data_IF_371309969748
#
_entry.id   IF_371309969748
#
_cell.length_a   1.000
_cell.length_b   1.000
_cell.length_c   1.000
_cell.angle_alpha   90.00
_cell.angle_beta   90.00
_cell.angle_gamma   90.00
#
_symmetry.space_group_name_H-M   'P 1'
#
loop_
_entity.id
_entity.type
_entity.pdbx_description
1 polymer ?
#
# COMPACT_ATOMS: atom_id res chain seq x y z
N UNK A 1 -16.36 -9.76 7.54
CA UNK A 1 -17.28 -10.05 6.39
C UNK A 1 -18.61 -9.22 6.12
N UNK A 2 -18.32 -8.42 4.91
CA UNK A 2 -18.96 -7.38 4.26
C UNK A 2 -19.51 -8.39 2.80
N UNK A 3 -20.71 -8.34 3.55
CA UNK A 3 -21.33 -9.19 1.84
C UNK A 3 -22.56 -8.24 1.83
N UNK A 4 -21.87 -7.46 0.30
CA UNK A 4 -22.65 -7.57 -0.75
C UNK A 4 -22.49 -6.47 -2.07
N UNK A 5 -22.25 -6.80 -3.16
CA UNK A 5 -22.40 -6.23 -4.22
C UNK A 5 -23.19 -7.16 -5.05
N UNK A 6 -24.33 -7.37 -5.09
CA UNK A 6 -24.99 -7.69 -6.42
C UNK A 6 -24.39 -7.20 -7.85
N UNK A 7 -24.22 -7.85 -8.80
CA UNK A 7 -23.56 -7.82 -10.32
C UNK A 7 -24.95 -6.86 -10.29
N UNK A 8 -25.41 -6.17 -9.95
CA UNK A 8 -26.45 -5.05 -10.11
C UNK A 8 -26.90 -3.71 -10.02
N UNK A 9 -26.57 -2.56 -10.52
CA UNK A 9 -27.12 -1.54 -10.21
C UNK A 9 -28.71 -0.88 -10.09
N UNK A 10 -29.17 -0.02 -9.58
CA UNK A 10 -30.67 0.02 -9.50
C UNK A 10 -31.19 1.28 -10.75
N UNK A 11 -31.56 0.99 -11.68
CA UNK A 11 -32.47 2.41 -12.58
C UNK A 11 -33.90 2.38 -12.05
N UNK A 12 -33.97 3.59 -11.67
CA UNK A 12 -35.03 4.30 -11.50
C UNK A 12 -35.29 4.95 -13.11
N UNK A 13 -36.64 4.50 -13.50
CA UNK A 13 -37.59 5.10 -14.12
C UNK A 13 -38.71 6.01 -13.98
N UNK A 14 -39.10 6.70 -14.56
CA UNK A 14 -40.49 7.83 -14.25
C UNK A 14 -41.91 7.56 -14.84
N UNK A 15 -42.24 6.19 -14.98
CA UNK A 15 -42.81 5.50 -15.58
C UNK A 15 -43.39 4.25 -14.67
N UNK A 16 -42.87 4.19 -13.34
CA UNK A 16 -44.01 3.32 -12.56
C UNK A 16 -44.09 1.87 -12.35
N UNK A 17 -43.35 1.30 -13.25
CA UNK A 17 -43.19 -0.22 -13.18
C UNK A 17 -42.20 -1.10 -13.63
N UNK A 18 -41.69 -2.28 -12.83
CA UNK A 18 -40.50 -2.62 -13.49
C UNK A 18 -39.03 -2.56 -12.93
N UNK A 19 -38.76 -2.87 -11.57
CA UNK A 19 -37.11 -2.26 -10.64
C UNK A 19 -35.98 -3.28 -12.26
N UNK A 20 -35.50 -2.98 -12.77
CA UNK A 20 -34.90 -3.15 -13.10
C UNK A 20 -33.04 -2.92 -12.80
N UNK A 21 -32.87 -4.52 -12.60
CA UNK A 21 -30.65 -4.38 -11.98
C UNK A 21 -30.62 -4.47 -13.50
N UNK A 22 -29.49 -3.82 -13.81
CA UNK A 22 -28.54 -3.99 -14.94
C UNK A 22 -27.29 -4.61 -14.56
N UNK A 23 -26.85 -5.76 -15.54
CA UNK A 23 -25.15 -5.82 -15.39
C UNK A 23 -24.60 -4.91 -16.01
N UNK A 24 -23.72 -4.57 -14.55
CA UNK A 24 -22.80 -3.80 -15.05
C UNK A 24 -21.59 -4.07 -15.89
N UNK A 25 -20.85 -3.07 -16.53
CA UNK A 25 -19.64 -4.04 -17.01
C UNK A 25 -18.67 -3.77 -16.01
N UNK A 26 -17.37 -4.42 -16.70
CA UNK A 26 -16.16 -4.58 -15.67
C UNK A 26 -15.34 -3.59 -15.30
N UNK A 27 -15.64 -2.44 -15.69
CA UNK A 27 -15.03 -1.15 -14.64
C UNK A 27 -16.09 -0.74 -13.44
N UNK A 28 -17.55 -0.88 -14.32
CA UNK A 28 -18.53 -0.82 -13.03
C UNK A 28 -18.34 -1.81 -11.34
N UNK A 29 -18.26 -2.84 -12.16
CA UNK A 29 -17.77 -4.09 -11.24
C UNK A 29 -16.69 -3.89 -10.48
N UNK A 30 -15.84 -3.07 -11.03
CA UNK A 30 -14.07 -2.73 -10.47
C UNK A 30 -14.29 -2.09 -9.73
N UNK A 31 -14.71 -0.69 -9.72
CA UNK A 31 -15.02 0.09 -9.00
C UNK A 31 -15.95 -0.02 -7.54
N UNK A 32 -16.83 -0.98 -7.67
CA UNK A 32 -17.92 -1.43 -6.39
C UNK A 32 -16.90 -2.18 -5.58
N UNK A 33 -16.35 -3.48 -6.48
CA UNK A 33 -14.87 -4.00 -5.39
C UNK A 33 -13.96 -2.99 -4.80
N UNK A 34 -13.35 -1.93 -5.71
CA UNK A 34 -12.08 -0.98 -5.19
C UNK A 34 -13.05 -0.31 -3.96
N UNK A 35 -14.65 0.25 -3.64
CA UNK A 35 -15.29 0.50 -2.78
C UNK A 35 -15.49 -0.32 -1.68
N UNK A 36 -15.60 -1.44 -1.81
CA UNK A 36 -15.71 -2.25 -0.68
C UNK A 36 -14.67 -2.59 0.12
N UNK A 37 -13.54 -2.50 -0.64
CA UNK A 37 -11.80 -2.58 -0.55
C UNK A 37 -11.39 -1.43 0.20
N UNK A 38 -11.97 -0.38 0.24
CA UNK A 38 -12.02 1.10 0.42
C UNK A 38 -12.50 1.19 2.14
N UNK A 39 -13.47 0.67 2.38
CA UNK A 39 -14.48 0.12 3.36
C UNK A 39 -13.83 -0.80 4.17
N UNK A 40 -12.53 -1.53 3.78
CA UNK A 40 -12.08 -2.46 4.50
C UNK A 40 -12.66 -3.88 4.47
N UNK A 41 -13.34 -4.21 3.26
CA UNK A 41 -13.78 -5.43 2.78
C UNK A 41 -12.60 -6.57 3.14
N UNK A 42 -12.24 -7.86 3.77
CA UNK A 42 -11.73 -8.64 3.54
C UNK A 42 -11.73 -9.92 2.71
N UNK A 43 -13.27 -9.86 1.40
CA UNK A 43 -13.56 -10.99 0.67
C UNK A 43 -14.96 -10.31 0.08
N UNK A 44 -14.76 -10.75 -0.78
CA UNK A 44 -15.64 -10.09 -1.74
C UNK A 44 -16.60 -10.92 -2.42
N UNK A 45 -17.73 -11.41 -2.84
CA UNK A 45 -18.53 -12.68 -3.03
C UNK A 45 -19.78 -12.23 -4.26
N UNK A 46 -19.44 -12.58 -5.53
CA UNK A 46 -20.16 -12.31 -6.39
C UNK A 46 -21.35 -13.17 -6.72
N UNK A 47 -22.39 -12.57 -6.54
CA UNK A 47 -23.87 -13.13 -6.69
C UNK A 47 -24.94 -12.52 -7.96
N UNK A 48 -25.08 -13.89 -9.03
CA UNK A 48 -24.77 -15.05 -8.42
C UNK A 48 -23.78 -15.59 -9.74
N UNK A 49 -23.71 -17.11 -9.30
CA UNK A 49 -22.41 -17.35 -10.50
C UNK A 49 -23.03 -17.47 -11.73
N UNK A 50 -24.04 -18.15 -11.54
CA UNK A 50 -24.85 -18.55 -13.08
C UNK A 50 -26.23 -18.18 -12.58
N UNK A 51 -26.63 -17.45 -14.22
CA UNK A 51 -27.96 -17.46 -14.32
C UNK A 51 -29.51 -17.99 -13.24
N UNK A 52 -30.39 -17.23 -13.19
CA UNK A 52 -31.68 -18.08 -12.42
C UNK A 52 -32.59 -18.96 -14.08
N UNK A 53 -33.10 -19.62 -13.88
CA UNK A 53 -33.89 -20.16 -14.85
C UNK A 53 -35.56 -19.46 -14.47
N UNK A 54 -35.85 -19.26 -13.08
CA UNK A 54 -36.96 -19.41 -12.88
C UNK A 54 -36.78 -17.71 -12.34
N UNK A 55 -37.95 -16.88 -11.90
CA UNK A 55 -38.09 -15.43 -11.51
C UNK A 55 -38.64 -15.82 -10.14
N UNK A 56 -37.47 -14.82 -9.43
CA UNK A 56 -37.21 -15.21 -8.30
C UNK A 56 -38.46 -13.86 -7.75
N UNK A 57 -39.24 -14.10 -6.98
CA UNK A 57 -40.23 -13.28 -6.21
C UNK A 57 -39.50 -12.44 -5.30
N UNK A 58 -39.07 -11.03 -5.13
CA UNK A 58 -38.59 -10.30 -4.09
C UNK A 58 -39.33 -9.04 -4.04
N UNK A 59 -38.52 -8.05 -2.55
CA UNK A 59 -40.10 -7.10 -1.81
C UNK A 59 -39.15 -5.98 -2.57
N UNK A 60 -38.06 -6.38 -3.36
CA UNK A 60 -36.36 -5.05 -3.54
C UNK A 60 -37.58 -3.79 -3.74
N UNK A 61 -38.52 -3.27 -4.23
CA UNK A 61 -39.05 -2.25 -5.36
C UNK A 61 -40.35 -1.81 -4.71
N UNK A 62 -40.94 -1.98 -4.01
CA UNK A 62 -42.30 -1.27 -3.35
C UNK A 62 -42.68 -1.93 -2.17
N UNK A 63 -44.15 -1.78 -2.16
CA UNK A 63 -45.23 -2.95 -1.41
C UNK A 63 -45.72 -3.94 -2.16
N UNK A 64 -45.19 -4.32 -3.55
CA UNK A 64 -45.70 -5.19 -4.69
C UNK A 64 -44.34 -5.98 -4.72
N UNK A 65 -44.39 -6.79 -4.86
CA UNK A 65 -43.52 -8.07 -5.25
C UNK A 65 -43.32 -7.87 -6.57
N UNK A 66 -42.20 -8.06 -6.87
CA UNK A 66 -41.61 -8.00 -8.65
C UNK A 66 -40.90 -9.37 -8.48
N UNK A 67 -40.96 -9.95 -10.07
CA UNK A 67 -40.69 -11.19 -10.32
C UNK A 67 -39.29 -10.33 -10.57
N UNK A 68 -38.26 -11.57 -10.31
CA UNK A 68 -36.72 -10.93 -11.12
C UNK A 68 -36.15 -12.40 -11.67
N UNK A 69 -34.81 -11.97 -12.84
CA UNK A 69 -34.46 -12.75 -13.47
C UNK A 69 -32.70 -12.18 -12.87
N UNK A 70 -31.66 -12.70 -12.22
CA UNK A 70 -30.42 -13.20 -12.23
C UNK A 70 -29.69 -12.90 -13.13
N UNK A 71 -28.65 -12.62 -13.82
CA UNK A 71 -27.78 -12.73 -14.61
C UNK A 71 -26.77 -13.22 -13.87
N UNK A 72 -25.40 -14.06 -14.26
CA UNK A 72 -24.61 -14.54 -13.69
C UNK A 72 -23.22 -14.40 -14.10
N UNK A 73 -21.88 -14.44 -13.67
CA UNK A 73 -20.43 -14.84 -14.34
C UNK A 73 -20.60 -15.37 -15.33
N UNK A 74 -21.52 -16.17 -15.51
CA UNK A 74 -21.73 -17.64 -16.58
C UNK A 74 -22.70 -17.56 -17.19
N UNK A 75 -22.93 -17.62 -18.77
CA UNK A 75 -24.29 -17.23 -19.26
C UNK A 75 -25.58 -18.65 -19.10
N UNK A 76 -26.46 -18.33 -19.96
CA UNK A 76 -27.24 -19.65 -19.24
C UNK A 76 -26.80 -21.43 -19.88
N UNK A 77 -25.39 -21.11 -20.64
CA UNK A 77 -25.14 -22.23 -21.33
C UNK A 77 -24.22 -22.31 -20.15
N UNK A 78 -23.72 -21.85 -19.23
CA UNK A 78 -22.66 -22.44 -18.31
C UNK A 78 -21.46 -21.88 -19.16
N UNK A 79 -21.47 -20.74 -20.08
CA UNK A 79 -20.31 -20.49 -20.94
C UNK A 79 -19.69 -19.34 -19.53
N UNK A 80 -18.32 -19.07 -20.04
CA UNK A 80 -17.71 -17.80 -19.45
C UNK A 80 -18.00 -16.63 -19.91
N UNK A 81 -18.57 -15.49 -19.21
CA UNK A 81 -18.49 -14.06 -19.64
C UNK A 81 -17.52 -12.89 -19.21
N UNK A 82 -17.52 -11.99 -20.13
CA UNK A 82 -16.46 -10.70 -20.02
C UNK A 82 -16.21 -10.27 -18.60
N UNK A 83 -17.56 -10.51 -17.83
CA UNK A 83 -17.63 -10.43 -16.09
C UNK A 83 -16.66 -11.37 -15.96
N UNK A 84 -17.18 -12.85 -15.92
CA UNK A 84 -16.07 -13.86 -15.36
C UNK A 84 -14.78 -13.58 -15.66
N UNK A 85 -14.35 -13.37 -17.11
CA UNK A 85 -12.71 -13.67 -17.37
C UNK A 85 -12.40 -12.37 -16.59
N UNK A 86 -13.14 -11.04 -16.59
CA UNK A 86 -12.18 -9.62 -15.71
C UNK A 86 -11.99 -10.71 -14.38
N UNK A 87 -13.17 -10.92 -13.54
CA UNK A 87 -12.96 -11.39 -12.63
C UNK A 87 -11.80 -12.32 -12.10
N UNK A 88 -11.79 -13.30 -12.96
CA UNK A 88 -10.82 -14.25 -12.79
C UNK A 88 -9.57 -13.96 -12.65
N UNK A 89 -9.29 -13.37 -13.71
CA UNK A 89 -7.65 -12.99 -14.66
C UNK A 89 -6.96 -11.70 -14.31
N UNK A 90 -8.02 -10.12 -14.22
CA UNK A 90 -7.73 -9.15 -13.20
C UNK A 90 -7.74 -9.00 -11.69
N UNK A 91 -9.30 -9.27 -11.43
CA UNK A 91 -9.56 -8.76 -9.69
C UNK A 91 -8.82 -9.83 -9.11
N UNK A 92 -8.73 -11.59 -9.17
CA UNK A 92 -8.27 -12.38 -8.82
C UNK A 92 -7.11 -12.31 -8.65
N UNK A 93 -5.99 -12.20 -9.62
CA UNK A 93 -4.79 -12.23 -9.68
C UNK A 93 -4.05 -10.91 -8.90
N UNK A 94 -4.93 -10.04 -8.78
CA UNK A 94 -4.27 -8.76 -8.06
C UNK A 94 -4.50 -8.79 -6.73
N UNK A 95 -5.84 -9.45 -6.23
CA UNK A 95 -6.42 -9.92 -4.71
C UNK A 95 -5.52 -10.81 -4.55
N UNK A 96 -4.65 -11.70 -4.96
CA UNK A 96 -3.96 -12.62 -4.61
C UNK A 96 -2.99 -12.10 -4.55
N UNK A 97 -2.13 -11.17 -5.17
CA UNK A 97 -0.83 -10.70 -5.01
C UNK A 97 -0.50 -9.53 -3.89
N UNK A 98 0.13 -8.50 -3.84
CA UNK A 98 0.27 -7.53 -3.14
C UNK A 98 -0.61 -7.17 -2.34
N UNK A 99 -1.26 -6.49 -3.02
CA UNK A 99 -2.47 -5.56 -2.61
C UNK A 99 -3.37 -6.11 -1.70
N UNK A 100 -3.88 -7.18 -2.01
CA UNK A 100 -4.84 -7.92 -1.24
C UNK A 100 -4.25 -8.80 0.10
N UNK A 101 -3.10 -9.24 -0.40
CA UNK A 101 -2.07 -10.05 0.86
C UNK A 101 -1.82 -8.53 2.30
N UNK A 102 -1.68 -7.51 1.73
CA UNK A 102 -1.79 -6.10 2.59
C UNK A 102 -2.53 -5.89 3.27
N UNK A 103 -4.03 -5.65 2.00
CA UNK A 103 -5.35 -5.34 2.83
C UNK A 103 -5.86 -6.39 3.90
N UNK A 104 -5.55 -7.66 3.86
CA UNK A 104 -5.23 -8.58 4.98
C UNK A 104 -5.43 -8.45 6.26
N UNK A 105 -4.56 -7.49 5.93
CA UNK A 105 -3.03 -7.53 7.69
C UNK A 105 -3.90 -6.24 8.64
N UNK A 106 -4.80 -5.00 7.55
CA UNK A 106 -5.14 -4.17 7.51
C UNK A 106 -6.44 -3.97 8.39
N UNK A 107 -6.99 -2.93 9.09
CA UNK A 107 -8.62 -2.89 10.19
C UNK A 107 -8.43 -1.27 9.15
N UNK A 108 -10.30 -1.63 8.77
CA UNK A 108 -10.34 0.09 8.31
C UNK A 108 -11.29 0.49 9.70
N UNK A 109 -10.20 2.16 9.80
CA UNK A 109 -10.78 2.72 10.86
C UNK A 109 -12.04 3.62 10.78
N UNK A 110 -13.12 3.66 9.93
CA UNK A 110 -14.39 3.53 9.97
C UNK A 110 -14.50 4.96 9.59
N UNK A 111 -13.50 5.98 8.73
CA UNK A 111 -13.36 6.88 8.62
C UNK A 111 -12.95 6.49 7.08
N UNK A 112 -13.69 7.31 6.07
CA UNK A 112 -13.11 8.02 4.53
C UNK A 112 -13.49 9.55 4.10
N UNK A 113 -13.24 9.88 3.04
CA UNK A 113 -13.61 11.36 2.15
C UNK A 113 -14.15 10.41 1.30
N UNK A 114 -15.89 11.06 0.77
CA UNK A 114 -15.96 11.36 -0.50
C UNK A 114 -16.28 12.85 -1.17
N UNK A 115 -15.95 12.36 -2.12
CA UNK A 115 -15.60 14.13 -2.99
C UNK A 115 -16.49 13.54 -3.96
N UNK A 116 -17.80 13.92 -4.39
CA UNK A 116 -18.26 13.90 -6.14
C UNK A 116 -18.60 15.00 -6.34
N UNK A 117 -18.32 15.58 -7.56
CA UNK A 117 -17.85 17.02 -8.26
C UNK A 117 -19.13 16.14 -9.71
N UNK A 118 -20.11 16.61 -10.28
CA UNK A 118 -20.61 16.13 -11.23
C UNK A 118 -20.19 17.88 -12.78
N UNK A 119 -19.78 17.03 -13.84
CA UNK A 119 -19.77 18.54 -15.17
C UNK A 119 -20.10 19.49 -14.61
N UNK A 120 -19.49 20.86 -14.71
CA UNK A 120 -20.72 22.10 -14.70
C UNK A 120 -20.77 22.35 -13.06
N UNK A 121 -20.74 21.83 -11.68
CA UNK A 121 -21.05 21.82 -10.53
C UNK A 121 -19.77 22.97 -10.07
N UNK A 122 -19.89 23.67 -9.40
CA UNK A 122 -19.37 24.49 -8.71
C UNK A 122 -17.87 23.60 -8.27
N UNK A 123 -16.64 24.46 -8.03
CA UNK A 123 -15.74 23.81 -7.42
C UNK A 123 -16.04 23.09 -5.77
N UNK A 124 -15.54 22.34 -5.37
CA UNK A 124 -15.57 21.85 -3.71
C UNK A 124 -14.78 22.26 -3.14
N UNK A 125 -15.02 22.32 -1.65
CA UNK A 125 -13.61 22.67 -0.48
C UNK A 125 -13.17 21.26 -0.73
N UNK A 126 -11.59 21.63 -0.76
CA UNK A 126 -10.72 20.28 -0.19
C UNK A 126 -10.93 19.31 0.97
N UNK A 127 -10.61 17.92 1.05
CA UNK A 127 -10.86 17.69 2.23
C UNK A 127 -9.66 17.16 2.78
N UNK A 128 -9.98 17.28 3.82
CA UNK A 128 -8.71 17.11 4.67
C UNK A 128 -9.07 16.43 6.33
N UNK A 129 -8.29 15.05 5.94
CA UNK A 129 -8.17 14.32 7.38
C UNK A 129 -6.82 13.40 8.13
N UNK A 130 -6.47 14.30 8.84
CA UNK A 130 -4.98 14.53 9.62
C UNK A 130 -4.77 14.82 8.32
N UNK A 131 -3.35 13.84 8.06
CA UNK A 131 -2.28 13.96 7.57
C UNK A 131 -2.21 14.13 5.59
N UNK A 132 -3.57 13.37 5.42
CA UNK A 132 -3.95 13.78 4.13
C UNK A 132 -4.87 14.55 3.59
N UNK A 133 -4.39 15.18 2.49
CA UNK A 133 -5.69 16.49 1.96
C UNK A 133 -5.85 16.29 0.15
N UNK A 134 -7.30 15.46 0.18
CA UNK A 134 -7.87 15.33 -1.22
C UNK A 134 -8.06 17.09 -1.93
N UNK A 135 -7.35 17.08 -2.44
CA UNK A 135 -7.80 18.78 -3.30
C UNK A 135 -8.96 18.68 -4.87
N UNK A 136 -9.62 19.54 -4.13
CA UNK A 136 -10.42 19.58 -5.69
C UNK A 136 -9.61 19.63 -6.78
N UNK A 137 -9.57 18.97 -7.63
CA UNK A 137 -8.82 19.13 -8.84
C UNK A 137 -9.70 17.94 -9.68
N UNK A 138 -9.67 19.26 -11.22
CA UNK A 138 -10.49 18.82 -12.79
C UNK A 138 -11.28 19.48 -12.23
N UNK A 139 -12.22 19.34 -13.51
CA UNK A 139 -13.93 19.64 -14.02
C UNK A 139 -15.21 18.85 -13.30
N UNK A 140 -14.62 17.51 -13.11
CA UNK A 140 -15.89 16.67 -12.93
C UNK A 140 -14.66 15.40 -11.92
N UNK A 141 -15.32 14.75 -10.95
CA UNK A 141 -14.35 13.59 -10.65
C UNK A 141 -15.68 12.60 -9.48
N UNK A 142 -15.14 11.57 -9.38
CA UNK A 142 -15.53 10.94 -8.32
C UNK A 142 -14.85 10.39 -7.42
N UNK A 143 -14.21 10.66 -5.94
CA UNK A 143 -13.20 10.15 -5.36
C UNK A 143 -13.85 9.56 -4.13
N UNK A 144 -13.34 8.07 -3.80
CA UNK A 144 -13.55 7.87 -2.54
C UNK A 144 -12.00 7.19 -1.62
N UNK A 145 -11.64 7.68 -0.55
CA UNK A 145 -10.76 7.36 -0.30
C UNK A 145 -10.65 6.66 1.68
N UNK A 146 -10.40 5.81 1.35
CA UNK A 146 -11.25 4.63 2.64
C UNK A 146 -9.52 4.92 3.75
N UNK A 147 -10.09 5.29 5.05
CA UNK A 147 -8.33 4.72 5.96
C UNK A 147 -8.31 3.73 6.36
N UNK A 148 -7.14 2.86 6.81
CA UNK A 148 -7.15 1.55 7.47
C UNK A 148 -5.46 1.80 7.90
N UNK A 149 -5.54 0.99 9.02
CA UNK A 149 -4.13 1.23 9.54
C UNK A 149 -3.85 -0.51 10.22
N UNK A 150 -2.95 -0.56 10.54
CA UNK A 150 -2.30 -1.60 11.34
C UNK A 150 -2.26 -1.51 12.25
N UNK A 151 -3.00 -2.53 13.19
CA UNK A 151 -3.57 -2.80 14.57
C UNK A 151 -2.40 -2.84 15.71
N UNK A 152 -1.56 -3.33 15.22
CA UNK A 152 0.00 -3.51 15.94
C UNK A 152 0.61 -2.25 15.71
N UNK A 153 0.28 -1.33 15.31
CA UNK A 153 1.10 -0.22 15.16
C UNK A 153 0.71 1.23 14.65
N UNK A 154 0.34 2.31 15.17
CA UNK A 154 -0.70 3.39 15.25
C UNK A 154 -0.01 4.34 13.91
N UNK A 155 1.46 4.37 13.87
CA UNK A 155 2.14 5.19 12.67
C UNK A 155 2.22 4.31 11.60
N UNK A 156 1.83 3.13 10.92
CA UNK A 156 1.64 2.63 9.64
C UNK A 156 0.47 2.72 9.40
N UNK A 157 0.04 3.96 8.47
CA UNK A 157 -1.10 4.62 8.21
C UNK A 157 -1.41 4.32 6.63
N UNK A 158 -2.21 3.72 6.11
CA UNK A 158 -2.95 3.75 4.57
C UNK A 158 -4.34 4.26 4.12
N UNK A 159 -4.48 4.49 2.90
CA UNK A 159 -5.11 5.42 2.27
C UNK A 159 -5.78 4.44 1.06
N UNK A 160 -6.82 3.97 0.90
CA UNK A 160 -7.33 3.22 -0.48
C UNK A 160 -7.69 4.74 -0.65
N UNK A 161 -7.59 5.11 -2.12
CA UNK A 161 -7.82 6.08 -2.83
C UNK A 161 -8.38 5.06 -4.05
N UNK A 162 -9.76 5.71 -4.28
CA UNK A 162 -10.55 5.11 -5.45
C UNK A 162 -11.12 5.85 -6.35
N UNK A 163 -10.99 6.03 -7.61
CA UNK A 163 -11.85 6.59 -8.78
C UNK A 163 -13.18 6.21 -9.24
N UNK A 164 -14.58 6.76 -8.52
CA UNK A 164 -15.42 5.34 -8.82
C UNK A 164 -15.92 6.18 -10.05
N UNK A 165 -15.65 7.07 -10.99
CA UNK A 165 -15.89 7.05 -12.44
C UNK A 165 -15.63 5.99 -13.23
N UNK A 166 -16.65 5.44 -14.36
CA UNK A 166 -16.41 4.11 -14.84
C UNK A 166 -15.97 4.38 -16.05
N UNK A 167 -16.14 5.24 -16.69
CA UNK A 167 -15.69 5.77 -18.67
C UNK A 167 -14.41 6.30 -18.12
N UNK A 168 -14.04 7.33 -17.60
CA UNK A 168 -13.13 7.83 -17.90
C UNK A 168 -11.67 7.77 -16.80
N UNK A 169 -10.89 7.66 -17.16
CA UNK A 169 -9.47 7.89 -16.85
C UNK A 169 -9.30 9.70 -15.90
N UNK A 170 -8.85 9.25 -14.50
CA UNK A 170 -9.06 11.12 -13.75
C UNK A 170 -7.30 11.17 -13.11
N UNK A 171 -7.41 12.21 -12.55
CA UNK A 171 -6.23 12.27 -12.17
C UNK A 171 -6.79 13.10 -10.39
N UNK A 172 -6.20 12.06 -9.76
CA UNK A 172 -6.34 12.60 -8.39
C UNK A 172 -4.76 13.53 -8.13
N UNK A 173 -5.31 14.87 -7.28
CA UNK A 173 -4.12 15.33 -6.36
C UNK A 173 -4.58 15.55 -4.91
N UNK A 174 -3.67 14.73 -4.45
CA UNK A 174 -3.77 14.94 -2.70
C UNK A 174 -2.10 15.37 -2.67
N UNK A 175 -2.46 16.26 -0.83
CA UNK A 175 -0.92 15.72 -0.26
C UNK A 175 -1.24 15.08 0.75
N UNK A 176 -0.16 14.81 1.17
CA UNK A 176 0.79 13.94 2.33
C UNK A 176 1.44 14.70 3.63
N UNK A 177 1.05 14.95 4.51
CA UNK A 177 1.88 15.58 5.29
C UNK A 177 2.58 14.55 6.21
N UNK A 178 4.08 14.54 6.59
CA UNK A 178 4.71 14.32 7.65
C UNK A 178 4.58 14.75 9.34
N UNK A 179 2.98 14.55 9.39
CA UNK A 179 3.01 14.51 11.48
C UNK A 179 3.55 13.54 12.05
N UNK A 180 4.58 13.31 11.65
CA UNK A 180 5.07 11.52 12.96
C UNK A 180 6.65 12.73 13.46
N UNK A 181 6.97 11.93 14.62
CA UNK A 181 8.08 12.58 14.96
C UNK A 181 9.50 11.91 14.28
N UNK A 182 9.37 11.62 13.04
CA UNK A 182 10.23 10.62 12.80
C UNK A 182 10.92 11.69 11.04
N UNK A 183 12.15 11.23 11.09
CA UNK A 183 12.87 12.42 9.96
C UNK A 183 12.61 11.75 9.01
N UNK A 184 12.10 10.38 8.51
CA UNK A 184 11.91 10.05 7.36
C UNK A 184 10.56 8.90 7.74
N UNK A 185 9.86 10.01 6.34
CA UNK A 185 8.41 8.91 6.51
C UNK A 185 8.22 8.73 5.10
N UNK A 186 8.17 7.14 5.12
CA UNK A 186 8.01 6.42 3.72
C UNK A 186 6.81 6.83 2.82
N UNK A 187 6.48 7.48 1.81
CA UNK A 187 5.10 7.34 1.34
C UNK A 187 5.36 6.33 0.17
N UNK A 188 4.37 5.72 0.04
CA UNK A 188 4.44 4.67 -1.15
C UNK A 188 3.28 3.94 -1.39
N UNK A 189 2.77 3.59 -3.05
CA UNK A 189 1.89 2.70 -3.58
C UNK A 189 2.01 1.28 -3.26
N UNK A 190 1.93 0.55 -2.70
CA UNK A 190 1.75 -0.96 -1.99
C UNK A 190 1.90 -1.73 -3.67
N UNK A 191 1.63 -1.67 -4.12
CA UNK A 191 1.83 -2.93 -5.54
C UNK A 191 3.26 -2.08 -6.24
N UNK A 192 3.30 -0.62 -6.13
CA UNK A 192 4.72 -0.34 -6.87
C UNK A 192 4.84 -0.06 -8.07
N UNK A 193 5.53 0.01 -8.63
CA UNK A 193 5.80 -0.27 -10.31
C UNK A 193 6.62 0.81 -10.66
N UNK A 194 7.19 1.00 -11.93
CA UNK A 194 7.90 2.72 -12.49
C UNK A 194 6.80 3.44 -12.60
N UNK A 195 6.97 4.69 -12.18
CA UNK A 195 6.06 5.82 -12.40
C UNK A 195 4.96 5.91 -10.95
N UNK A 196 4.93 4.42 -10.48
CA UNK A 196 4.19 5.09 -8.85
C UNK A 196 4.98 5.69 -7.81
N UNK A 197 3.95 6.23 -6.83
CA UNK A 197 4.61 6.89 -5.66
C UNK A 197 5.75 6.10 -4.89
N UNK A 198 6.68 6.75 -4.33
CA UNK A 198 7.50 6.12 -4.14
C UNK A 198 9.07 6.45 -3.09
N UNK A 199 8.32 7.14 -2.49
CA UNK A 199 9.24 8.61 -1.89
C UNK A 199 9.23 8.98 -0.60
N UNK A 200 10.27 9.56 0.18
CA UNK A 200 10.22 10.12 1.66
C UNK A 200 9.84 11.68 1.75
N UNK A 201 8.97 11.74 3.23
CA UNK A 201 8.76 12.70 3.13
C UNK A 201 9.29 13.31 4.43
N UNK A 202 10.36 14.68 4.52
CA UNK A 202 11.16 14.94 5.45
C UNK A 202 9.95 15.27 6.83
N UNK A 203 10.72 15.36 7.90
CA UNK A 203 9.65 15.70 9.04
C UNK A 203 9.17 17.41 8.87
N UNK A 204 7.95 16.65 9.64
CA UNK A 204 7.20 18.58 9.07
C UNK A 204 7.06 19.39 7.98
N UNK A 205 7.19 18.25 7.08
CA UNK A 205 7.24 18.92 5.94
C UNK A 205 5.91 17.84 4.83
N UNK A 206 5.82 17.75 3.73
CA UNK A 206 4.32 17.44 3.41
C UNK A 206 5.12 17.21 1.24
N UNK A 207 4.73 16.53 0.76
CA UNK A 207 4.37 16.20 -0.87
C UNK A 207 3.14 16.74 -1.17
N UNK A 208 2.98 17.15 -2.62
CA UNK A 208 1.97 16.85 -3.16
C UNK A 208 2.08 16.02 -4.03
N UNK A 209 0.85 14.88 -4.58
CA UNK A 209 1.12 13.70 -5.58
C UNK A 209 0.23 14.08 -6.89
N UNK A 210 -0.01 13.87 -7.71
CA UNK A 210 -0.52 14.08 -8.72
C UNK A 210 -0.74 12.20 -9.90
N UNK A 211 -1.65 11.45 -9.25
CA UNK A 211 -2.02 10.26 -9.96
C UNK A 211 -2.88 10.18 -10.64
N UNK A 212 -2.47 9.27 -11.97
CA UNK A 212 -4.04 8.74 -12.45
C UNK A 212 -4.41 7.32 -12.44
N UNK A 213 -5.73 7.32 -12.55
CA UNK A 213 -6.30 6.45 -11.73
C UNK A 213 -7.53 5.86 -13.08
N UNK A 214 -7.04 4.45 -13.66
CA UNK A 214 -8.10 4.09 -14.88
C UNK A 214 -9.16 4.43 -14.19
N UNK A 215 -10.43 4.27 -15.69
CA UNK A 215 -12.09 4.24 -14.74
C UNK A 215 -11.91 3.03 -13.98
N UNK A 216 -12.99 3.22 -12.68
CA UNK A 216 -13.40 2.41 -11.56
C UNK A 216 -11.78 1.69 -10.64
N UNK A 217 -10.91 2.40 -10.92
CA UNK A 217 -9.52 1.89 -10.39
C UNK A 217 -9.40 2.58 -8.68
N UNK A 218 -8.56 1.97 -8.07
CA UNK A 218 -8.37 1.92 -7.30
C UNK A 218 -6.95 1.84 -6.60
N UNK A 219 -5.79 2.55 -5.67
CA UNK A 219 -4.52 2.56 -5.50
C UNK A 219 -4.23 2.35 -3.81
N UNK A 220 -3.43 1.38 -3.22
CA UNK A 220 -3.11 1.57 -1.79
C UNK A 220 -2.02 2.09 -1.78
N UNK A 221 -2.33 3.01 -1.16
CA UNK A 221 -0.97 4.03 -0.41
C UNK A 221 -0.69 3.63 0.82
N UNK A 222 0.36 3.53 1.24
CA UNK A 222 0.90 3.83 2.57
C UNK A 222 1.95 5.02 2.72
N UNK A 223 1.93 5.02 4.29
CA UNK A 223 2.45 6.20 4.96
C UNK A 223 3.20 5.84 6.50
N UNK A 224 4.27 6.25 6.37
CA UNK A 224 5.02 5.10 7.48
C UNK A 224 6.34 5.36 7.90
N UNK A 225 6.99 5.23 9.19
CA UNK A 225 8.49 5.85 8.97
C UNK A 225 8.99 4.66 8.94
N UNK A 226 10.48 5.60 7.80
CA UNK A 226 11.43 4.48 7.47
C UNK A 226 12.02 3.23 7.89
N UNK A 227 12.11 3.90 9.45
CA UNK A 227 12.93 2.99 10.63
C UNK A 227 12.42 2.04 10.97
N UNK A 228 11.05 1.85 10.76
CA UNK A 228 9.90 0.62 10.96
C UNK A 228 9.89 -0.16 10.35
N UNK A 229 9.34 0.66 8.82
CA UNK A 229 8.58 -0.19 8.21
C UNK A 229 9.12 0.35 7.06
N UNK A 230 10.73 0.38 6.27
CA UNK A 230 11.40 0.31 4.83
C UNK A 230 11.08 1.75 4.48
N UNK A 231 11.34 1.26 3.00
CA UNK A 231 11.40 3.00 2.22
C UNK A 231 13.07 3.24 1.95
N UNK A 232 12.79 4.50 1.85
CA UNK A 232 14.36 5.81 1.81
C UNK A 232 14.36 6.27 2.99
N UNK A 233 15.38 5.69 3.57
CA UNK A 233 16.09 6.96 4.53
C UNK A 233 17.00 7.91 3.92
N UNK A 234 16.59 8.96 3.42
CA UNK A 234 17.27 10.11 2.68
C UNK A 234 17.93 11.26 3.77
N UNK A 235 17.39 10.97 4.95
CA UNK A 235 17.55 12.22 6.46
C UNK A 235 18.34 11.32 7.13
N UNK A 236 19.06 12.53 7.85
CA UNK A 236 19.75 11.29 9.04
C UNK A 236 18.48 11.22 10.53
N UNK A 237 18.87 9.96 10.65
CA UNK A 237 17.58 9.39 11.85
C UNK A 237 18.52 9.14 13.07
N UNK A 238 18.23 9.31 14.33
CA UNK A 238 18.12 7.69 15.52
C UNK A 238 17.05 6.92 15.70
N UNK A 239 17.48 5.96 15.98
CA UNK A 239 16.46 4.66 16.17
C UNK A 239 16.60 4.49 17.81
N UNK A 240 15.37 4.53 17.97
CA UNK A 240 15.53 4.45 19.52
C UNK A 240 15.75 2.61 19.88
N UNK A 241 16.19 2.84 21.12
CA UNK A 241 16.19 1.22 21.45
C UNK A 241 14.78 0.44 21.92
N UNK A 242 15.06 -0.57 21.06
CA UNK A 242 14.40 -1.80 21.13
C UNK A 242 13.60 -1.80 19.31
N UNK A 243 13.50 -0.75 18.63
CA UNK A 243 12.70 -0.54 17.20
C UNK A 243 13.37 -1.82 16.48
N UNK A 244 11.80 -2.22 16.02
CA UNK A 244 12.09 -3.41 14.80
C UNK A 244 11.84 -2.17 13.43
N UNK A 245 12.67 -2.88 12.04
CA UNK A 245 12.60 -2.61 10.88
C UNK A 245 11.76 -4.33 10.52
N UNK A 246 10.27 -3.98 9.87
CA UNK A 246 9.88 -5.14 9.27
C UNK A 246 9.67 -4.98 7.94
N UNK A 247 10.50 -4.33 7.21
CA UNK A 247 10.47 -4.07 5.65
C UNK A 247 12.13 -3.57 5.08
N UNK A 248 12.14 -3.62 3.97
CA UNK A 248 13.62 -3.08 3.47
C UNK A 248 13.38 -1.87 3.02
N UNK A 249 14.69 -1.36 3.78
CA UNK A 249 14.98 -0.02 4.08
C UNK A 249 16.27 0.39 3.28
N UNK A 250 16.40 1.29 2.34
CA UNK A 250 17.12 1.85 1.26
C UNK A 250 17.78 3.04 1.86
N UNK A 251 19.58 3.31 2.57
CA UNK A 251 19.80 4.56 3.01
C UNK A 251 20.70 4.97 1.77
N UNK A 252 20.29 6.14 1.41
CA UNK A 252 20.90 7.30 0.18
C UNK A 252 21.14 8.55 0.83
N UNK A 253 21.32 9.48 -0.34
CA UNK A 253 21.41 10.74 0.09
C UNK A 253 22.59 11.34 1.03
N UNK A 254 23.37 10.30 1.49
CA UNK A 254 24.78 10.41 2.23
C UNK A 254 24.17 10.65 3.68
N UNK A 255 22.66 10.06 4.11
CA UNK A 255 21.95 9.94 5.02
C UNK A 255 22.26 9.46 6.09
N UNK A 256 22.75 9.33 7.33
CA UNK A 256 23.20 8.55 8.64
C UNK A 256 22.10 7.89 9.60
N UNK A 257 21.79 6.89 9.39
CA UNK A 257 21.31 6.26 10.47
C UNK A 257 22.20 5.74 11.80
N UNK A 258 21.87 6.68 13.05
CA UNK A 258 22.72 6.63 13.78
C UNK A 258 21.53 5.70 14.98
N UNK A 259 22.35 4.21 15.58
CA UNK A 259 21.98 3.26 16.15
C UNK A 259 22.62 3.21 17.66
N UNK A 260 21.73 3.64 18.58
CA UNK A 260 22.75 3.78 20.37
C UNK A 260 21.89 2.31 21.17
N UNK A 261 21.33 1.50 20.44
CA UNK A 261 20.56 0.50 21.37
C UNK A 261 20.31 -0.74 20.32
N UNK A 262 19.71 -1.83 20.99
CA UNK A 262 18.93 -2.91 19.85
C UNK A 262 18.28 -2.56 19.12
N UNK A 263 18.86 -2.85 17.92
CA UNK A 263 17.70 -2.65 16.13
C UNK A 263 17.42 -3.87 15.93
N UNK A 264 16.34 -4.33 16.06
CA UNK A 264 15.78 -5.88 15.34
C UNK A 264 15.33 -5.73 13.65
N UNK A 265 16.16 -6.38 12.68
CA UNK A 265 16.02 -5.85 11.25
C UNK A 265 15.50 -7.38 10.97
N UNK A 266 14.27 -7.16 10.48
CA UNK A 266 13.37 -7.81 9.95
C UNK A 266 13.26 -8.15 8.03
N UNK A 267 13.46 -6.99 7.46
CA UNK A 267 14.06 -6.32 6.13
C UNK A 267 15.50 -6.83 5.87
N UNK A 268 15.86 -6.03 5.04
CA UNK A 268 17.10 -5.65 4.45
C UNK A 268 17.66 -4.55 4.89
N UNK A 269 18.74 -3.97 4.80
CA UNK A 269 19.34 -2.83 4.84
C UNK A 269 19.82 -2.70 3.56
N UNK A 270 19.88 -2.07 2.48
CA UNK A 270 20.45 -1.83 1.62
C UNK A 270 21.24 -0.07 1.05
N UNK A 271 22.49 -0.12 1.50
CA UNK A 271 23.19 1.51 1.71
C UNK A 271 23.61 1.31 -0.04
N UNK A 272 22.69 2.25 -0.53
CA UNK A 272 23.33 3.41 -2.36
C UNK A 272 24.46 4.41 -1.74
N UNK A 273 24.20 4.65 -0.57
CA UNK A 273 25.37 6.06 -0.65
C UNK A 273 24.48 6.75 0.93
N UNK A 274 25.87 6.03 1.84
CA UNK A 274 25.15 6.71 3.50
C UNK A 274 25.93 6.24 4.38
N UNK A 275 25.28 5.91 5.78
CA UNK A 275 26.44 5.85 7.03
C UNK A 275 25.29 5.33 8.22
N UNK A 276 26.01 4.06 8.45
CA UNK A 276 25.32 3.73 10.06
C UNK A 276 26.78 3.73 11.18
N UNK A 277 26.11 4.36 12.34
CA UNK A 277 26.77 5.06 13.33
C UNK A 277 26.41 4.47 14.25
N UNK A 278 27.17 4.26 15.21
CA UNK A 278 26.85 4.55 16.77
C UNK A 278 27.57 5.53 17.89
N UNK A 279 27.04 6.36 18.63
CA UNK A 279 27.80 7.16 19.41
C UNK A 279 27.49 6.68 21.17
N UNK A 280 27.34 5.01 21.28
CA UNK A 280 27.05 4.41 22.10
C UNK A 280 26.97 2.52 22.25
N UNK A 281 25.75 1.83 22.80
CA UNK A 281 26.46 0.54 22.12
C UNK A 281 25.40 -0.20 21.58
N UNK A 282 25.62 0.22 19.77
CA UNK A 282 24.30 -0.19 18.74
C UNK A 282 24.92 -1.47 18.27
N UNK A 283 23.50 -1.79 18.34
CA UNK A 283 23.86 -3.36 17.64
C UNK A 283 22.31 -3.31 16.90
N UNK A 284 22.67 -3.70 15.84
CA UNK A 284 21.83 -4.35 14.78
C UNK A 284 21.85 -5.81 14.94
N UNK A 285 20.17 -6.72 15.10
CA UNK A 285 19.91 -7.42 14.73
C UNK A 285 19.08 -8.39 13.89
N UNK A 286 20.28 -8.84 12.56
CA UNK A 286 19.33 -9.16 11.80
C UNK A 286 19.19 -10.54 11.39
N UNK A 287 17.64 -11.20 11.09
CA UNK A 287 17.03 -12.13 10.92
C UNK A 287 17.66 -12.76 10.16
N UNK A 288 16.89 -14.22 9.98
CA UNK A 288 17.08 -15.33 9.41
C UNK A 288 16.97 -14.86 7.92
N UNK A 289 17.83 -15.22 6.82
CA UNK A 289 17.92 -14.38 5.51
C UNK A 289 17.99 -12.99 5.18
N UNK A 290 18.39 -12.20 5.87
CA UNK A 290 18.58 -10.51 6.10
C UNK A 290 19.95 -10.40 5.95
N UNK A 291 19.82 -9.28 5.30
CA UNK A 291 21.30 -8.58 4.82
C UNK A 291 21.79 -7.54 4.88
N UNK A 292 22.82 -7.38 5.29
CA UNK A 292 23.18 -5.74 4.83
C UNK A 292 23.64 -5.70 3.45
N UNK A 293 22.74 -4.76 2.76
CA UNK A 293 23.55 -4.80 1.35
C UNK A 293 24.30 -3.65 0.72
N UNK A 294 25.50 -3.42 0.36
CA UNK A 294 26.12 -2.53 0.22
C UNK A 294 26.78 -2.41 -1.75
N UNK A 295 25.61 -1.09 -1.91
CA UNK A 295 25.50 -1.02 -3.84
C UNK A 295 26.33 -0.09 -4.17
N UNK A 296 26.60 1.03 -2.98
CA UNK A 296 27.38 2.38 -3.54
C UNK A 296 28.71 2.49 -2.47
N UNK A 297 28.31 3.67 -2.17
CA UNK A 297 29.41 4.27 -0.52
C UNK A 297 28.52 4.08 0.67
N UNK A 298 29.79 3.27 1.27
CA UNK A 298 29.04 2.71 3.14
C UNK A 298 30.02 3.10 3.91
N UNK A 299 29.86 3.77 4.82
CA UNK A 299 30.44 4.21 6.34
C UNK A 299 29.75 3.72 7.51
N UNK A 300 30.26 2.88 8.03
CA UNK A 300 29.92 2.09 9.18
C UNK A 300 30.64 2.11 10.21
N UNK A 301 30.29 3.22 11.19
CA UNK A 301 31.74 3.59 12.17
C UNK A 301 31.17 3.23 13.41
N UNK A 302 31.57 2.28 14.31
CA UNK A 302 31.52 2.57 15.88
C UNK A 302 32.61 3.79 16.24
N UNK A 303 33.20 3.93 17.69
CA UNK A 303 34.32 4.61 17.99
C UNK A 303 34.59 3.68 18.62
N UNK A 304 36.43 4.71 19.16
CA UNK A 304 37.63 3.50 19.21
C UNK A 304 36.71 2.87 21.16
N UNK A 305 35.73 3.22 22.07
CA UNK A 305 35.53 2.87 22.97
C UNK A 305 33.80 2.27 22.90
N UNK A 306 33.19 3.04 22.02
CA UNK A 306 32.07 1.99 21.74
C UNK A 306 31.83 1.63 20.31
N UNK A 307 31.93 -0.12 19.79
CA UNK A 307 31.42 -0.61 18.89
C UNK A 307 30.20 -0.72 18.20
N UNK A 308 30.21 -0.62 16.83
CA UNK A 308 28.83 -0.97 16.61
C UNK A 308 29.02 -2.31 16.21
N UNK A 309 27.69 -3.03 16.70
CA UNK A 309 27.33 -4.59 16.03
C UNK A 309 27.08 -4.85 15.45
N UNK A 310 27.29 -5.78 14.54
CA UNK A 310 26.25 -6.11 12.87
C UNK A 310 25.89 -7.67 13.67
N UNK A 311 24.85 -7.60 13.97
CA UNK A 311 24.70 -9.45 15.00
C UNK A 311 23.46 -10.70 13.71
N UNK A 312 23.77 -11.16 13.48
CA UNK A 312 22.96 -12.45 12.12
C UNK A 312 22.55 -12.83 12.86
N UNK A 313 21.56 -13.74 13.13
CA UNK A 313 20.86 -14.67 14.04
C UNK A 313 21.71 -15.47 13.99
N UNK A 314 21.80 -16.46 13.01
CA UNK A 314 22.19 -17.78 13.06
C UNK A 314 23.29 -17.37 11.26
N UNK A 315 24.98 -18.17 11.79
CA UNK A 315 25.56 -18.29 10.24
C UNK A 315 24.96 -19.56 9.58
N UNK A 316 24.53 -18.69 8.38
CA UNK A 316 23.82 -19.01 7.19
C UNK A 316 24.43 -18.41 6.18
N UNK A 317 23.87 -18.97 4.85
CA UNK A 317 24.83 -18.40 3.54
C UNK A 317 24.18 -17.89 3.18
N UNK A 318 23.00 -17.11 3.58
CA UNK A 318 21.81 -16.25 2.87
C UNK A 318 22.63 -15.20 4.46
N UNK A 319 23.10 -15.20 5.09
CA UNK A 319 23.82 -13.72 5.81
C UNK A 319 24.61 -13.34 6.32
N UNK A 320 25.14 -12.22 6.30
CA UNK A 320 25.91 -11.35 6.40
C UNK A 320 26.09 -9.96 5.27
N UNK A 321 27.29 -9.31 5.47
CA UNK A 321 27.49 -8.28 4.72
C UNK A 321 28.18 -8.48 3.25
N UNK A 322 26.89 -8.09 2.52
CA UNK A 322 26.98 -8.34 1.08
C UNK A 322 27.70 -7.06 -0.01
N UNK A 323 29.11 -6.81 -0.25
CA UNK A 323 28.93 -5.57 -1.32
C UNK A 323 29.11 -5.98 -2.62
N UNK A 324 28.26 -5.57 -3.70
CA UNK A 324 28.12 -5.70 -4.97
C UNK A 324 29.01 -4.86 -5.72
N UNK A 325 29.29 -5.29 -6.54
CA UNK A 325 30.29 -4.99 -7.62
C UNK A 325 30.45 -3.29 -7.56
N UNK A 326 29.91 -3.04 -7.54
CA UNK A 326 29.56 -1.29 -7.69
C UNK A 326 30.06 -0.71 -6.13
N UNK A 327 29.76 -1.10 -4.95
CA UNK A 327 29.70 -0.82 -3.64
C UNK A 327 31.40 -0.59 -3.39
N UNK A 328 31.36 0.46 -2.37
CA UNK A 328 32.26 0.44 -1.26
C UNK A 328 32.07 0.62 -0.16
N UNK A 329 32.92 -0.11 0.59
CA UNK A 329 32.53 -0.37 2.01
C UNK A 329 33.82 0.56 2.73
N UNK A 330 33.45 1.28 3.69
CA UNK A 330 34.16 1.66 4.73
C UNK A 330 33.71 1.25 6.25
N UNK A 331 34.30 0.12 6.83
CA UNK A 331 33.95 -0.11 8.30
C UNK A 331 35.09 -0.17 9.26
N UNK A 332 34.85 0.56 10.60
CA UNK A 332 35.64 0.83 11.21
C UNK A 332 34.68 0.40 12.79
N UNK A 333 35.96 0.16 13.39
CA UNK A 333 35.47 0.15 14.87
C UNK A 333 33.85 -0.41 15.46
N UNK A 334 33.64 -2.17 14.38
CA UNK A 334 32.60 -2.56 14.10
C UNK A 334 32.93 -4.18 14.55
N UNK A 335 32.09 -4.74 15.41
CA UNK A 335 32.42 -6.36 14.98
C UNK A 335 30.80 -6.73 14.19
N UNK A 336 31.56 -7.93 13.17
CA UNK A 336 30.38 -8.62 12.92
C UNK A 336 30.36 -10.13 13.66
N UNK A 337 28.87 -10.17 13.91
CA UNK A 337 28.89 -12.17 14.70
C UNK A 337 27.97 -12.77 13.83
N UNK A 338 28.34 -14.08 14.47
CA UNK A 338 27.09 -15.43 13.78
C UNK A 338 27.01 -14.78 12.11
N UNK A 339 27.47 -14.35 11.54
CA UNK A 339 27.47 -14.54 9.97
C UNK A 339 28.33 -15.68 9.46
N UNK A 340 27.66 -16.34 8.50
CA UNK A 340 28.72 -17.82 7.57
C UNK A 340 29.45 -16.80 7.26
N UNK A 341 29.71 -16.09 6.11
CA UNK A 341 30.48 -15.11 5.32
C UNK A 341 30.06 -14.05 6.19
N UNK A 342 31.17 -13.05 6.76
CA UNK A 342 30.88 -11.64 7.08
C UNK A 342 30.98 -10.85 6.65
N UNK A 343 31.70 -10.73 5.53
CA UNK A 343 31.52 -9.61 4.06
C UNK A 343 32.12 -10.43 3.12
N UNK A 344 30.89 -10.34 2.41
CA UNK A 344 31.31 -11.05 0.56
C UNK A 344 31.41 -9.82 -0.33
N UNK A 345 32.63 -9.87 -0.95
CA UNK A 345 33.22 -9.03 -1.57
C UNK A 345 32.13 -9.86 -3.47
N UNK A 346 31.28 -9.01 -4.02
CA UNK A 346 30.52 -9.49 -5.14
C UNK A 346 31.71 -8.83 -6.32
N UNK A 347 32.40 -10.23 -7.15
CA UNK A 347 33.41 -9.80 -8.56
C UNK A 347 32.68 -9.93 -9.73
N UNK A 348 32.20 -8.83 -10.51
CA UNK A 348 31.67 -8.97 -12.01
C UNK A 348 32.37 -9.09 -12.90
#
# INVERSE_FOLDING_TARGET
MVCSTGVFEKIGDSLGAYCQWRRPDSLELNASVMLALAHGSKGIMFWHFSPNSTATKTLACGPDSVYLYFDGLVDDNLNPTDLYWYVNNSLSSRLSGKLGKTLLTLKYSGDYIDMLRNPGASPLPDQIWRYFTLFNYGSDYYWHAGFLNDNTFQENEFVMLANLWTDVSKTAKFKVENTTNYENLSARNIEGGAGELDTTIAKASYITVYDAFPPGEGKLYQFSPVIKYGGKLIYDETVADGTTLTDDMIIENSATLTVNGNYYVIGNIIIKNGNIVTTGNGKLHFQNNKKLIIKGMANINGTPTQKLTLDFVSPNDANGIVVDSSGSLNISYSVVKNAETGIMAEVY
#
